data_IF_099023297817
#
_entry.id   IF_099023297817
#
_cell.length_a   1.000
_cell.length_b   1.000
_cell.length_c   1.000
_cell.angle_alpha   90.00
_cell.angle_beta   90.00
_cell.angle_gamma   90.00
#
_symmetry.space_group_name_H-M   'P 1'
#
loop_
_entity.id
_entity.type
_entity.pdbx_description
1 polymer ?
#
# COMPACT_ATOMS: atom_id res chain seq x y z
N UNK A 1 24.61 21.74 9.40
CA UNK A 1 24.34 22.15 10.29
C UNK A 1 25.28 21.38 11.13
N UNK A 2 25.86 22.55 12.13
CA UNK A 2 26.80 21.79 13.02
C UNK A 2 26.22 20.33 13.99
N UNK A 3 27.04 20.35 14.44
CA UNK A 3 26.72 19.51 16.01
C UNK A 3 28.30 19.41 16.80
N UNK A 4 28.28 20.13 17.31
CA UNK A 4 29.37 19.86 18.77
C UNK A 4 28.29 20.19 20.04
N UNK A 5 27.79 19.34 20.74
CA UNK A 5 27.23 19.66 22.17
C UNK A 5 26.56 17.96 23.13
N UNK A 6 27.60 17.70 23.95
CA UNK A 6 26.84 17.83 25.34
C UNK A 6 28.18 18.48 25.54
N UNK A 7 27.77 19.45 26.76
CA UNK A 7 27.77 19.14 27.66
C UNK A 7 26.47 20.45 28.88
N UNK A 8 25.67 19.99 29.95
CA UNK A 8 25.32 21.17 30.56
C UNK A 8 25.51 20.76 31.95
N UNK A 9 26.50 19.17 32.11
CA UNK A 9 26.89 18.40 33.30
C UNK A 9 25.48 16.63 33.26
N UNK A 10 26.03 16.34 32.17
CA UNK A 10 25.70 14.51 31.79
C UNK A 10 24.53 14.31 32.20
N UNK A 11 23.36 14.70 31.09
CA UNK A 11 22.09 14.32 30.69
C UNK A 11 21.26 13.68 32.16
N UNK A 12 21.37 14.51 32.98
CA UNK A 12 20.61 14.44 34.47
C UNK A 12 19.66 15.71 35.07
N UNK A 13 19.64 16.80 34.11
CA UNK A 13 19.12 18.26 34.13
C UNK A 13 17.57 18.24 32.83
N UNK A 14 16.31 18.87 33.48
CA UNK A 14 15.73 19.40 32.79
C UNK A 14 15.63 20.83 32.35
N UNK A 15 15.20 21.23 31.11
CA UNK A 15 14.66 20.61 29.88
C UNK A 15 15.77 19.85 28.89
N UNK A 16 15.35 18.29 28.59
CA UNK A 16 16.02 17.91 27.66
C UNK A 16 15.71 18.13 26.28
N UNK A 17 16.44 19.87 25.69
CA UNK A 17 15.79 19.84 24.13
C UNK A 17 17.16 19.20 23.15
N UNK A 18 17.21 18.86 21.89
CA UNK A 18 17.87 19.16 21.19
C UNK A 18 18.33 20.29 20.49
N UNK A 19 18.85 20.79 20.94
CA UNK A 19 19.66 21.84 21.08
C UNK A 19 20.45 22.21 19.59
N UNK A 20 20.13 22.49 18.16
CA UNK A 20 21.06 23.10 17.48
C UNK A 20 21.55 24.72 17.28
N UNK A 21 22.92 24.79 17.91
CA UNK A 21 23.35 25.92 17.76
C UNK A 21 24.60 25.88 17.68
N UNK A 22 25.70 26.61 16.82
CA UNK A 22 26.72 27.05 16.06
C UNK A 22 27.37 27.76 17.30
N UNK A 23 28.72 27.12 17.57
CA UNK A 23 30.11 27.66 17.99
C UNK A 23 31.45 26.65 17.40
N UNK A 24 32.10 27.43 16.75
CA UNK A 24 33.22 27.11 16.53
C UNK A 24 34.90 26.86 16.90
N UNK A 25 35.29 25.72 17.15
CA UNK A 25 37.11 25.35 17.59
C UNK A 25 37.10 24.12 17.53
N UNK A 26 37.62 23.79 16.33
CA UNK A 26 39.14 22.92 15.64
C UNK A 26 38.56 21.32 15.21
N UNK A 27 38.60 20.97 14.21
CA UNK A 27 39.36 19.56 14.40
C UNK A 27 38.95 19.09 13.15
N UNK A 28 39.78 19.01 11.98
CA UNK A 28 39.45 18.21 11.03
C UNK A 28 39.49 16.52 10.79
N UNK A 29 38.18 15.77 10.69
CA UNK A 29 37.74 14.58 9.96
C UNK A 29 35.84 14.91 9.85
N UNK A 30 35.91 14.03 8.74
CA UNK A 30 34.46 14.37 8.12
C UNK A 30 33.90 13.37 8.77
N UNK A 31 33.04 13.35 9.93
CA UNK A 31 32.07 12.56 10.35
C UNK A 31 30.29 12.61 10.15
N UNK A 32 29.96 11.58 9.59
CA UNK A 32 28.35 10.72 8.88
C UNK A 32 27.46 11.38 10.79
N UNK A 33 26.92 11.61 10.38
CA UNK A 33 25.44 11.75 11.28
C UNK A 33 24.77 10.28 10.48
N UNK A 34 24.01 9.50 11.39
CA UNK A 34 23.49 8.09 10.72
C UNK A 34 23.30 8.39 9.25
N UNK A 35 23.38 7.16 8.04
CA UNK A 35 23.16 7.59 6.90
C UNK A 35 21.71 8.18 7.05
N UNK A 36 20.73 7.27 7.29
CA UNK A 36 19.22 7.71 7.73
C UNK A 36 18.33 8.44 8.08
N UNK A 37 19.24 9.87 8.59
CA UNK A 37 18.19 10.77 9.36
C UNK A 37 17.29 11.65 7.85
N UNK A 38 16.55 11.88 8.07
CA UNK A 38 15.67 12.70 6.78
C UNK A 38 14.73 13.77 7.81
N UNK A 39 14.74 14.99 6.68
CA UNK A 39 13.89 15.85 7.65
C UNK A 39 13.06 16.19 6.55
N UNK A 40 11.66 16.72 6.44
CA UNK A 40 10.74 17.09 5.61
C UNK A 40 11.69 16.55 3.97
N UNK A 41 11.82 15.29 3.93
CA UNK A 41 11.97 14.72 2.25
C UNK A 41 13.77 14.59 1.97
N UNK A 42 14.42 15.38 2.92
CA UNK A 42 15.71 16.01 3.05
C UNK A 42 16.71 15.12 4.01
N UNK A 43 17.83 14.13 3.03
CA UNK A 43 18.77 13.77 3.33
C UNK A 43 19.92 14.71 4.24
N UNK A 44 19.96 14.23 5.16
CA UNK A 44 20.62 15.16 6.15
C UNK A 44 21.77 14.57 6.03
N UNK A 45 23.13 15.17 4.61
CA UNK A 45 24.23 15.16 4.83
C UNK A 45 25.20 15.58 5.20
N UNK A 46 26.56 15.53 5.64
CA UNK A 46 27.59 16.39 5.58
C UNK A 46 28.19 17.02 4.65
N UNK A 47 28.58 18.06 4.38
CA UNK A 47 29.66 18.51 3.08
C UNK A 47 31.16 18.28 3.54
N UNK A 48 31.69 17.50 4.18
CA UNK A 48 32.74 17.17 4.41
C UNK A 48 34.10 18.29 4.25
N UNK A 49 33.74 19.78 5.11
CA UNK A 49 34.52 20.76 5.10
C UNK A 49 34.78 21.13 6.44
N UNK A 50 36.04 20.90 7.01
CA UNK A 50 36.09 21.51 8.09
C UNK A 50 38.21 21.50 8.69
N UNK A 51 38.50 22.81 9.09
CA UNK A 51 39.42 22.95 9.61
C UNK A 51 40.17 23.98 11.31
N UNK A 52 40.61 22.84 11.62
CA UNK A 52 41.27 23.07 12.99
C UNK A 52 41.94 21.82 13.92
N UNK A 53 41.84 22.16 15.41
CA UNK A 53 42.26 21.10 16.45
C UNK A 53 41.06 20.42 17.53
N UNK A 54 40.70 18.99 17.33
CA UNK A 54 39.78 18.34 18.17
C UNK A 54 39.78 18.50 19.41
N UNK A 55 38.71 18.52 20.35
CA UNK A 55 38.54 17.91 22.03
C UNK A 55 37.94 16.28 21.91
N UNK A 56 39.06 15.59 22.48
CA UNK A 56 38.47 14.10 22.82
C UNK A 56 38.69 14.07 21.62
N UNK A 57 39.53 14.11 20.71
CA UNK A 57 39.74 13.45 19.01
C UNK A 57 38.79 13.83 17.99
N UNK A 58 37.16 14.72 18.35
CA UNK A 58 36.51 14.76 17.51
C UNK A 58 35.35 13.66 17.66
N UNK A 59 35.45 12.95 18.79
CA UNK A 59 34.44 12.06 18.66
C UNK A 59 33.95 12.23 20.05
N UNK A 60 32.78 13.36 20.22
CA UNK A 60 31.59 13.07 20.66
C UNK A 60 30.13 12.39 20.33
N UNK A 61 30.35 11.84 18.69
CA UNK A 61 29.54 10.95 18.09
C UNK A 61 29.41 10.08 18.63
N UNK A 62 30.47 9.14 19.24
CA UNK A 62 29.88 7.77 19.89
C UNK A 62 28.90 8.11 20.99
N UNK A 63 29.19 8.84 22.12
CA UNK A 63 28.26 9.28 23.00
C UNK A 63 26.80 9.52 22.56
N UNK A 64 26.84 10.85 21.56
CA UNK A 64 25.86 11.02 21.07
C UNK A 64 24.87 10.34 20.42
N UNK A 65 25.90 9.08 19.34
CA UNK A 65 25.04 8.16 18.70
C UNK A 65 24.79 7.02 20.02
N UNK A 66 25.52 6.82 20.69
CA UNK A 66 25.07 5.27 21.67
C UNK A 66 23.77 5.91 22.64
N UNK A 67 23.68 7.53 23.44
CA UNK A 67 22.31 8.15 23.52
C UNK A 67 21.68 8.35 22.89
N UNK A 68 21.59 8.74 21.67
CA UNK A 68 20.45 9.15 20.69
C UNK A 68 19.76 7.73 20.01
N UNK A 69 20.81 6.68 19.82
CA UNK A 69 20.35 5.52 19.55
C UNK A 69 19.90 5.10 20.75
N UNK A 70 20.21 4.76 22.21
CA UNK A 70 19.28 4.69 22.90
C UNK A 70 18.30 5.46 23.26
N UNK A 71 18.17 6.44 22.54
CA UNK A 71 16.50 6.87 23.01
C UNK A 71 16.03 7.22 22.16
N UNK A 72 16.12 6.76 21.04
CA UNK A 72 15.96 6.47 19.26
C UNK A 72 15.09 4.61 19.73
N UNK A 73 15.98 4.10 20.34
CA UNK A 73 15.54 2.65 20.87
C UNK A 73 15.17 2.49 21.82
N UNK A 74 14.87 3.69 22.91
CA UNK A 74 14.15 3.47 23.74
C UNK A 74 12.24 3.26 23.72
N UNK A 75 11.88 3.87 22.42
CA UNK A 75 10.96 3.81 22.15
C UNK A 75 10.48 2.50 20.75
N UNK A 76 9.83 1.65 20.95
CA UNK A 76 9.90 0.31 20.49
C UNK A 76 9.14 0.95 18.40
N UNK A 77 10.12 0.99 17.39
CA UNK A 77 9.80 1.81 16.49
C UNK A 77 8.69 1.22 16.01
N UNK A 78 7.70 2.23 15.66
CA UNK A 78 6.39 1.14 15.42
C UNK A 78 6.75 1.42 13.74
N UNK A 79 5.72 -0.56 13.77
CA UNK A 79 6.30 -1.26 12.83
C UNK A 79 5.01 -1.82 12.25
N UNK A 80 4.99 -1.60 10.54
CA UNK A 80 3.40 -1.65 10.13
C UNK A 80 3.28 -3.22 9.33
N UNK A 81 2.59 -4.12 9.83
CA UNK A 81 2.66 -5.16 8.94
C UNK A 81 1.69 -4.93 8.15
N UNK A 82 1.16 -5.98 7.16
CA UNK A 82 -0.05 -5.73 6.26
C UNK A 82 -1.02 -5.65 7.41
N UNK A 83 -2.75 -5.41 7.03
CA UNK A 83 -3.68 -5.71 7.45
C UNK A 83 -4.44 -5.86 6.45
N UNK A 84 -5.09 -7.06 6.60
CA UNK A 84 -6.21 -7.77 5.56
C UNK A 84 -7.73 -7.62 6.02
N UNK A 85 -7.83 -7.35 8.03
CA UNK A 85 -9.14 -7.28 8.45
C UNK A 85 -9.45 -6.11 8.98
N UNK A 86 -10.59 -6.28 8.97
CA UNK A 86 -12.03 -6.91 8.20
C UNK A 86 -12.19 -6.96 6.78
N UNK A 87 -11.26 -7.58 6.08
CA UNK A 87 -11.88 -7.92 4.63
C UNK A 87 -13.36 -8.08 4.52
N UNK A 88 -14.10 -7.18 3.80
CA UNK A 88 -15.40 -7.52 3.42
C UNK A 88 -15.49 -8.10 2.24
N UNK A 89 -14.75 -7.55 1.16
CA UNK A 89 -15.07 -8.47 -0.15
C UNK A 89 -13.60 -8.53 -0.83
N UNK A 90 -13.22 -9.66 -1.90
CA UNK A 90 -12.40 -9.72 -2.89
C UNK A 90 -12.86 -10.14 -4.00
N UNK A 91 -12.05 -9.42 -5.33
CA UNK A 91 -12.24 -9.90 -6.21
C UNK A 91 -11.28 -10.06 -6.53
N UNK A 92 -10.26 -11.25 -7.17
CA UNK A 92 -9.38 -11.76 -7.70
C UNK A 92 -9.38 -11.40 -9.58
N UNK A 93 -10.32 -11.82 -10.40
CA UNK A 93 -10.22 -11.98 -11.46
C UNK A 93 -9.30 -12.30 -12.17
N UNK A 94 -8.65 -13.75 -12.00
CA UNK A 94 -8.08 -15.15 -12.10
C UNK A 94 -8.42 -15.53 -13.20
N UNK A 95 -9.33 -15.98 -13.78
CA UNK A 95 -10.06 -16.02 -14.64
C UNK A 95 -8.89 -16.95 -15.78
N UNK A 96 -9.14 -18.33 -16.30
CA UNK A 96 -8.69 -18.61 -17.67
C UNK A 96 -8.67 -17.59 -18.82
N UNK A 97 -8.26 -17.02 -19.57
CA UNK A 97 -8.45 -16.47 -20.79
C UNK A 97 -9.35 -16.55 -21.47
N UNK A 98 -10.17 -15.83 -22.07
CA UNK A 98 -11.13 -15.85 -23.34
C UNK A 98 -11.66 -14.87 -22.49
N UNK A 99 -13.35 -15.16 -23.73
CA UNK A 99 -13.81 -13.59 -23.21
C UNK A 99 -14.74 -13.72 -21.95
N UNK A 100 -15.51 -12.31 -21.51
CA UNK A 100 -16.00 -11.96 -20.59
C UNK A 100 -17.19 -11.61 -20.90
N UNK A 101 -18.61 -11.37 -21.57
CA UNK A 101 -19.38 -10.92 -22.12
C UNK A 101 -20.43 -10.82 -20.68
N UNK A 102 -21.22 -9.38 -21.31
CA UNK A 102 -22.16 -9.13 -20.53
C UNK A 102 -23.19 -10.01 -19.64
N UNK A 103 -23.00 -9.65 -18.27
CA UNK A 103 -23.58 -11.01 -17.30
C UNK A 103 -22.51 -11.69 -16.74
N UNK A 104 -21.69 -11.64 -17.12
CA UNK A 104 -20.11 -12.50 -16.64
C UNK A 104 -20.21 -12.27 -14.99
N UNK A 105 -20.68 -12.75 -14.16
CA UNK A 105 -20.19 -12.35 -12.73
C UNK A 105 -18.87 -12.96 -11.97
N UNK A 106 -17.92 -12.49 -11.09
CA UNK A 106 -16.82 -12.64 -10.78
C UNK A 106 -17.07 -12.65 -9.21
N UNK A 107 -17.55 -13.92 -8.35
CA UNK A 107 -18.05 -13.97 -6.34
C UNK A 107 -16.82 -13.60 -6.33
N UNK A 108 -16.84 -12.74 -4.87
CA UNK A 108 -16.02 -12.64 -3.84
C UNK A 108 -15.63 -13.66 -2.84
N UNK A 109 -14.14 -13.70 -2.93
CA UNK A 109 -13.75 -15.25 -1.93
C UNK A 109 -14.04 -14.52 -0.94
N UNK A 110 -14.44 -13.07 -0.23
CA UNK A 110 -15.38 -12.77 0.90
C UNK A 110 -16.36 -12.52 0.98
N UNK A 111 -17.51 -13.12 1.59
CA UNK A 111 -18.74 -13.21 2.03
C UNK A 111 -19.52 -13.81 0.88
N UNK A 112 -19.23 -13.71 -0.64
CA UNK A 112 -19.48 -14.12 -2.22
C UNK A 112 -19.98 -13.18 -2.58
N UNK A 113 -20.35 -11.95 -2.75
CA UNK A 113 -20.94 -10.23 -3.21
C UNK A 113 -20.19 -10.67 -4.92
N UNK A 114 -21.70 -10.27 -5.49
CA UNK A 114 -20.83 -11.05 -6.87
C UNK A 114 -20.27 -9.34 -7.21
N UNK A 115 -19.01 -9.19 -8.32
CA UNK A 115 -18.85 -7.99 -9.21
C UNK A 115 -19.51 -8.81 -10.91
N UNK A 116 -19.83 -7.91 -11.63
CA UNK A 116 -20.41 -8.21 -12.48
C UNK A 116 -20.31 -7.45 -13.92
N UNK A 117 -19.87 -7.65 -14.71
CA UNK A 117 -18.92 -7.51 -16.22
C UNK A 117 -20.46 -6.75 -17.13
N UNK A 118 -20.65 -5.52 -17.16
CA UNK A 118 -21.46 -4.57 -17.95
C UNK A 118 -20.86 -4.43 -19.06
N UNK A 119 -21.32 -4.49 -20.45
CA UNK A 119 -21.27 -3.68 -21.75
C UNK A 119 -20.63 -4.42 -22.21
N UNK A 120 -19.98 -4.17 -23.33
CA UNK A 120 -19.18 -4.77 -24.43
C UNK A 120 -17.38 -4.85 -24.11
N UNK A 121 -17.41 -6.08 -24.83
CA UNK A 121 -15.65 -6.18 -25.27
C UNK A 121 -15.18 -6.76 -24.26
N UNK A 122 -15.50 -7.13 -22.74
CA UNK A 122 -14.30 -7.56 -21.64
C UNK A 122 -13.65 -8.58 -22.37
N UNK A 123 -12.44 -9.20 -21.48
CA UNK A 123 -11.77 -10.56 -21.91
C UNK A 123 -11.13 -10.62 -20.69
N UNK A 124 -10.94 -11.78 -19.40
CA UNK A 124 -10.09 -12.38 -18.91
C UNK A 124 -8.75 -12.86 -19.96
N UNK A 125 -7.60 -12.06 -18.85
CA UNK A 125 -6.10 -12.22 -19.68
C UNK A 125 -5.71 -13.85 -19.41
N UNK A 126 -6.12 -14.58 -18.32
CA UNK A 126 -5.31 -15.22 -17.33
C UNK A 126 -5.16 -14.97 -16.03
N UNK A 127 -4.95 -13.31 -15.64
CA UNK A 127 -4.57 -12.80 -14.71
C UNK A 127 -5.11 -11.74 -14.06
N UNK A 128 -6.16 -11.60 -14.73
CA UNK A 128 -7.03 -9.80 -14.88
C UNK A 128 -8.33 -10.57 -15.66
N UNK A 129 -9.07 -9.26 -15.71
CA UNK A 129 -10.09 -8.75 -16.34
C UNK A 129 -9.91 -7.57 -17.01
N UNK A 130 -9.55 -8.10 -18.28
CA UNK A 130 -9.51 -6.34 -19.23
C UNK A 130 -10.42 -5.45 -19.54
N UNK A 131 -10.80 -4.30 -19.22
CA UNK A 131 -11.67 -3.34 -20.10
C UNK A 131 -11.40 -2.77 -21.69
N UNK A 132 -11.96 -3.04 -22.50
CA UNK A 132 -11.36 -2.30 -23.84
C UNK A 132 -11.53 -0.99 -23.96
N UNK A 133 -12.20 -0.01 -23.19
CA UNK A 133 -12.23 1.08 -23.64
C UNK A 133 -13.05 1.59 -24.93
N UNK A 134 -13.39 2.84 -25.51
CA UNK A 134 -13.39 3.32 -26.91
C UNK A 134 -14.67 3.38 -26.92
N UNK A 135 -15.42 3.74 -25.73
CA UNK A 135 -16.83 4.69 -25.80
C UNK A 135 -16.46 5.16 -24.65
N UNK A 136 -17.92 6.38 -24.34
CA UNK A 136 -17.78 7.01 -23.10
C UNK A 136 -19.50 6.51 -22.33
N UNK A 137 -19.65 7.15 -21.03
CA UNK A 137 -20.51 7.01 -20.53
C UNK A 137 -22.07 7.54 -21.09
N UNK A 138 -21.78 7.89 -22.22
CA UNK A 138 -23.27 8.42 -22.77
C UNK A 138 -23.64 7.33 -23.72
N UNK A 139 -23.39 6.34 -23.37
CA UNK A 139 -23.71 5.07 -24.76
C UNK A 139 -24.93 3.88 -24.09
N UNK A 140 -25.84 4.09 -24.92
CA UNK A 140 -26.56 2.57 -24.26
C UNK A 140 -26.16 1.33 -24.04
N UNK A 141 -26.45 0.56 -23.02
CA UNK A 141 -25.99 -0.08 -22.27
C UNK A 141 -25.61 -1.52 -23.17
N UNK A 142 -26.22 -1.69 -24.63
CA UNK A 142 -26.19 -3.03 -25.54
C UNK A 142 -24.23 -2.64 -26.08
N UNK A 143 -24.17 -1.67 -26.29
CA UNK A 143 -23.02 -0.97 -27.09
C UNK A 143 -21.86 0.10 -26.47
N UNK A 144 -22.48 0.32 -25.35
CA UNK A 144 -20.90 0.69 -24.13
C UNK A 144 -20.44 0.11 -23.83
N UNK A 145 -19.07 0.07 -23.92
CA UNK A 145 -17.44 -0.53 -24.02
C UNK A 145 -18.09 -1.21 -22.40
N UNK A 146 -17.15 -2.63 -21.94
CA UNK A 146 -17.13 -3.03 -20.79
C UNK A 146 -16.78 -2.37 -19.82
N UNK A 147 -17.14 -2.53 -18.68
CA UNK A 147 -17.22 -2.33 -16.82
C UNK A 147 -17.47 -2.88 -15.77
N UNK A 148 -17.13 -2.65 -14.75
CA UNK A 148 -17.22 -3.99 -13.77
C UNK A 148 -18.39 -3.11 -12.76
N UNK A 149 -19.59 -3.90 -12.28
CA UNK A 149 -20.67 -3.51 -11.61
C UNK A 149 -20.33 -4.35 -9.76
N UNK A 150 -20.14 -3.37 -9.24
CA UNK A 150 -20.00 -3.76 -7.86
C UNK A 150 -21.29 -3.72 -7.11
N UNK A 151 -21.50 -4.66 -5.58
CA UNK A 151 -22.64 -4.33 -5.18
C UNK A 151 -22.84 -2.82 -4.26
N UNK A 152 -24.19 -2.39 -4.79
CA UNK A 152 -24.60 -0.83 -3.71
C UNK A 152 -24.82 -1.00 -2.37
N UNK A 153 -24.31 -0.05 -1.68
CA UNK A 153 -24.27 0.25 -0.46
C UNK A 153 -23.43 -0.29 0.35
N UNK A 154 -22.07 -0.88 -0.09
CA UNK A 154 -21.39 -1.68 0.52
C UNK A 154 -20.10 -0.53 1.04
N UNK A 155 -20.27 0.65 0.68
CA UNK A 155 -19.50 1.96 1.70
C UNK A 155 -19.98 2.46 2.33
N UNK A 156 -21.84 3.25 2.30
CA UNK A 156 -22.60 3.60 3.33
C UNK A 156 -22.94 2.66 4.29
N UNK A 157 -22.83 1.43 4.17
CA UNK A 157 -22.69 0.67 5.65
C UNK A 157 -21.22 0.73 6.84
N UNK A 158 -20.28 1.34 5.91
CA UNK A 158 -18.89 0.95 6.40
C UNK A 158 -18.54 2.41 6.80
N UNK A 159 -18.55 2.79 8.55
CA UNK A 159 -17.93 3.88 9.09
C UNK A 159 -16.42 4.46 8.17
N UNK A 160 -15.41 3.40 8.09
CA UNK A 160 -14.48 3.38 8.13
C UNK A 160 -14.51 2.24 6.76
N UNK A 161 -13.39 2.45 5.80
CA UNK A 161 -13.37 1.25 4.65
C UNK A 161 -11.94 1.95 4.28
N UNK A 162 -11.32 0.66 3.66
CA UNK A 162 -10.22 0.60 2.45
C UNK A 162 -10.49 -0.32 0.79
N UNK A 163 -9.96 0.62 0.32
CA UNK A 163 -10.38 0.05 -1.17
C UNK A 163 -8.68 -0.22 -1.53
N UNK A 164 -8.45 -1.18 -2.37
CA UNK A 164 -7.63 -1.46 -2.82
C UNK A 164 -7.65 -2.07 -4.25
N UNK A 165 -6.78 -1.35 -4.94
CA UNK A 165 -7.17 -2.01 -6.58
C UNK A 165 -5.52 -2.51 -7.16
N UNK A 166 -5.16 -3.78 -7.97
CA UNK A 166 -4.36 -3.92 -8.58
C UNK A 166 -4.65 -3.70 -9.70
N UNK A 167 -4.49 -2.60 -10.89
CA UNK A 167 -4.41 -2.71 -11.87
C UNK A 167 -3.45 -2.20 -12.97
N UNK A 168 -3.84 -2.15 -14.61
CA UNK A 168 -2.86 -2.22 -15.31
C UNK A 168 -3.42 -1.00 -16.74
N UNK A 169 -3.11 0.19 -16.35
CA UNK A 169 -3.83 0.94 -17.39
C UNK A 169 -3.06 0.41 -19.17
N UNK A 170 -3.76 0.41 -20.00
CA UNK A 170 -3.23 0.41 -21.16
C UNK A 170 -3.29 1.69 -22.28
N UNK A 171 -3.51 2.47 -22.25
CA UNK A 171 -4.10 3.63 -22.81
C UNK A 171 -4.10 4.94 -21.89
N UNK A 172 -3.59 6.09 -21.71
CA UNK A 172 -5.03 7.33 -21.14
C UNK A 172 -6.03 7.19 -22.17
N UNK A 173 -7.43 7.49 -21.42
CA UNK A 173 -8.54 8.14 -21.74
C UNK A 173 -8.97 9.47 -20.95
N UNK A 174 -9.89 10.28 -21.83
CA UNK A 174 -10.45 11.56 -20.82
C UNK A 174 -11.08 10.90 -19.87
N UNK A 175 -10.39 11.37 -18.13
CA UNK A 175 -11.32 10.87 -17.53
C UNK A 175 -11.23 9.65 -16.90
N UNK A 176 -10.55 9.09 -17.55
CA UNK A 176 -10.12 7.67 -17.32
C UNK A 176 -10.51 6.98 -15.73
N UNK A 177 -11.67 6.26 -15.36
CA UNK A 177 -11.54 5.90 -14.00
C UNK A 177 -10.89 4.56 -14.02
N UNK A 178 -10.28 4.46 -12.24
CA UNK A 178 -9.79 3.04 -11.75
C UNK A 178 -11.28 2.87 -11.10
N UNK A 179 -11.72 3.57 -10.06
CA UNK A 179 -13.22 3.42 -9.19
C UNK A 179 -13.85 4.69 -9.03
N UNK A 180 -15.27 4.33 -9.02
CA UNK A 180 -15.83 5.56 -8.59
C UNK A 180 -17.32 5.00 -7.98
N UNK A 181 -17.34 5.66 -6.77
CA UNK A 181 -18.75 5.16 -5.94
C UNK A 181 -19.46 6.49 -5.95
N UNK A 182 -20.99 5.91 -5.78
CA UNK A 182 -22.15 7.39 -5.37
C UNK A 182 -23.06 6.86 -6.37
N UNK A 183 -23.57 8.53 -6.35
CA UNK A 183 -24.92 8.55 -7.76
C UNK A 183 -24.61 9.50 -8.66
N UNK A 184 -25.33 9.69 -9.74
CA UNK A 184 -26.07 10.50 -10.58
C UNK A 184 -26.79 11.55 -9.72
N UNK A 185 -27.07 13.10 -9.97
CA UNK A 185 -27.80 14.11 -10.36
C UNK A 185 -29.27 13.64 -10.54
N UNK A 186 -29.19 13.33 -11.38
CA UNK A 186 -30.34 12.55 -12.68
C UNK A 186 -30.89 11.39 -11.74
N UNK A 187 -32.19 10.92 -12.46
CA UNK A 187 -33.04 9.86 -12.02
C UNK A 187 -32.13 8.43 -11.65
N UNK A 188 -31.58 8.12 -12.58
CA UNK A 188 -30.33 6.65 -13.57
C UNK A 188 -31.80 6.66 -14.33
N UNK A 189 -31.67 5.12 -14.35
CA UNK A 189 -32.18 4.32 -15.84
C UNK A 189 -33.84 4.03 -15.33
N UNK A 190 -34.39 4.37 -14.16
CA UNK A 190 -35.13 3.72 -13.37
C UNK A 190 -35.98 2.73 -13.18
N UNK A 191 -34.72 1.61 -13.43
CA UNK A 191 -34.76 0.08 -13.30
C UNK A 191 -34.26 -0.15 -11.62
N UNK A 192 -33.69 0.51 -11.22
CA UNK A 192 -32.80 0.42 -9.73
C UNK A 192 -33.06 1.84 -8.56
N UNK A 193 -32.29 2.18 -7.84
CA UNK A 193 -32.72 3.44 -6.97
C UNK A 193 -32.32 4.72 -7.63
N UNK A 194 -32.66 5.45 -6.73
CA UNK A 194 -32.66 6.87 -7.38
C UNK A 194 -31.08 7.12 -7.50
N UNK A 195 -30.78 7.80 -9.25
CA UNK A 195 -29.26 7.98 -9.28
C UNK A 195 -28.61 6.81 -9.91
N UNK A 196 -29.51 5.49 -10.15
CA UNK A 196 -28.73 4.36 -10.42
C UNK A 196 -28.56 4.38 -11.76
N UNK A 197 -27.45 3.54 -12.41
CA UNK A 197 -27.84 3.25 -14.06
C UNK A 197 -27.35 1.86 -13.84
N UNK A 198 -28.08 0.92 -13.53
CA UNK A 198 -27.65 -0.44 -13.62
C UNK A 198 -26.87 -1.53 -14.40
N UNK A 199 -27.47 -0.39 -15.81
CA UNK A 199 -26.52 -1.51 -16.82
C UNK A 199 -27.13 -2.77 -17.33
N UNK A 200 -28.61 -2.62 -17.03
CA UNK A 200 -29.19 -3.72 -17.43
C UNK A 200 -29.74 -3.43 -19.47
N UNK A 201 -29.22 -4.39 -20.49
CA UNK A 201 -29.09 -4.94 -21.51
C UNK A 201 -30.61 -4.12 -21.93
N UNK A 202 -30.73 -3.17 -22.95
CA UNK A 202 -31.54 -2.69 -23.51
C UNK A 202 -31.80 -1.52 -22.84
N UNK A 203 -31.59 -1.08 -22.07
CA UNK A 203 -31.53 0.74 -21.60
C UNK A 203 -30.92 1.39 -22.24
N UNK A 204 -31.21 2.30 -23.02
CA UNK A 204 -30.76 3.65 -23.68
C UNK A 204 -29.52 4.40 -22.92
N UNK A 205 -29.08 5.62 -24.02
CA UNK A 205 -27.66 6.08 -23.55
C UNK A 205 -28.33 7.06 -22.35
N UNK A 206 -27.36 7.43 -21.76
CA UNK A 206 -28.11 8.22 -20.10
C UNK A 206 -28.41 9.68 -20.36
N UNK A 207 -27.52 10.17 -21.77
CA UNK A 207 -28.25 11.48 -22.00
C UNK A 207 -26.59 12.12 -21.13
N UNK A 208 -26.76 13.42 -21.08
CA UNK A 208 -25.86 14.05 -19.96
C UNK A 208 -25.65 13.89 -18.44
N UNK A 209 -25.00 13.33 -18.00
CA UNK A 209 -24.91 13.22 -16.71
C UNK A 209 -23.80 13.72 -15.21
N UNK A 210 -24.23 13.97 -14.63
CA UNK A 210 -23.16 14.87 -13.67
C UNK A 210 -23.17 13.71 -12.47
N UNK A 211 -22.44 14.01 -11.55
CA UNK A 211 -22.22 12.98 -9.95
C UNK A 211 -22.85 13.77 -9.27
N UNK A 212 -23.94 13.60 -8.37
CA UNK A 212 -23.96 14.09 -7.10
C UNK A 212 -23.34 14.03 -6.05
N UNK A 213 -23.14 12.11 -5.52
CA UNK A 213 -22.31 11.88 -4.42
C UNK A 213 -20.93 11.37 -5.29
N UNK A 214 -20.17 11.33 -4.95
CA UNK A 214 -18.94 10.95 -5.64
C UNK A 214 -17.78 10.47 -4.21
N UNK A 215 -17.22 9.38 -4.85
CA UNK A 215 -15.76 8.86 -4.16
C UNK A 215 -15.06 8.47 -5.09
N UNK A 216 -13.98 9.22 -6.07
CA UNK A 216 -13.54 8.09 -6.93
C UNK A 216 -12.21 8.54 -7.21
N UNK A 217 -11.53 7.74 -8.15
CA UNK A 217 -10.02 7.80 -8.36
C UNK A 217 -10.05 7.52 -9.73
N UNK A 218 -9.40 8.80 -10.39
CA UNK A 218 -9.37 8.85 -12.24
C UNK A 218 -7.85 8.57 -12.25
N UNK A 219 -7.64 7.34 -12.85
CA UNK A 219 -6.43 6.89 -13.62
C UNK A 219 -5.08 7.90 -14.89
N UNK A 220 -6.05 8.89 -15.23
CA UNK A 220 -5.79 9.87 -15.79
C UNK A 220 -7.06 10.95 -16.18
N UNK A 221 -6.90 12.15 -15.90
CA UNK A 221 -7.79 13.37 -16.49
C UNK A 221 -7.76 13.74 -18.13
N UNK A 222 -6.78 13.47 -18.51
CA UNK A 222 -6.64 13.86 -20.10
C UNK A 222 -6.01 12.42 -21.18
N UNK A 223 -6.47 12.43 -22.37
CA UNK A 223 -6.49 11.38 -23.26
C UNK A 223 -4.29 11.57 -23.65
N UNK A 224 -4.05 12.17 -22.88
CA UNK A 224 -2.22 12.40 -23.55
C UNK A 224 -1.37 12.18 -22.53
N UNK A 225 -1.71 11.83 -21.06
CA UNK A 225 -0.91 11.31 -20.67
C UNK A 225 -1.46 10.53 -19.08
N UNK A 226 -1.16 9.34 -18.71
CA UNK A 226 -1.38 8.81 -17.66
C UNK A 226 -0.78 9.50 -15.99
N UNK A 227 0.04 10.35 -16.10
CA UNK A 227 0.81 11.06 -15.68
C UNK A 227 -0.50 11.78 -14.39
N UNK A 228 -1.34 12.25 -14.95
CA UNK A 228 -2.40 13.39 -14.92
C UNK A 228 -3.32 12.31 -13.97
N UNK A 229 -3.33 12.07 -12.49
CA UNK A 229 -4.34 11.96 -11.91
C UNK A 229 -5.16 12.72 -10.97
N UNK A 230 -6.07 11.93 -10.35
CA UNK A 230 -7.55 12.79 -9.74
C UNK A 230 -8.08 11.81 -9.09
N UNK A 231 -7.61 12.50 -7.57
CA UNK A 231 -9.22 11.65 -6.93
C UNK A 231 -10.13 12.64 -6.61
N UNK A 232 -11.26 12.54 -6.54
CA UNK A 232 -12.46 13.57 -6.69
C UNK A 232 -13.38 12.78 -5.39
N UNK A 233 -13.78 13.91 -4.67
CA UNK A 233 -14.71 13.71 -3.38
C UNK A 233 -15.92 14.78 -3.60
N UNK A 234 -17.32 14.13 -3.18
CA UNK A 234 -18.53 15.51 -3.16
C UNK A 234 -19.26 14.54 -2.59
N UNK A 235 -20.30 15.51 -2.88
CA UNK A 235 -21.93 15.43 -1.89
C UNK A 235 -22.78 16.30 -2.29
N UNK A 236 -23.96 16.03 -2.76
CA UNK A 236 -24.97 16.84 -3.55
C UNK A 236 -24.73 17.64 -4.26
N UNK A 237 -23.95 17.31 -5.76
CA UNK A 237 -23.20 18.07 -6.59
C UNK A 237 -22.19 18.97 -6.17
N UNK A 238 -21.67 18.84 -5.16
CA UNK A 238 -20.65 20.23 -4.72
C UNK A 238 -19.55 19.17 -4.53
N UNK A 239 -18.64 19.19 -5.36
CA UNK A 239 -17.23 17.75 -5.23
C UNK A 239 -15.30 18.96 -4.98
N UNK A 240 -14.91 18.34 -4.61
CA UNK A 240 -13.12 18.37 -4.47
C UNK A 240 -12.17 17.41 -5.38
N UNK A 241 -10.95 18.26 -5.21
CA UNK A 241 -10.37 17.62 -6.32
C UNK A 241 -9.01 17.42 -5.41
N UNK A 242 -8.13 16.52 -5.49
CA UNK A 242 -7.03 16.27 -5.30
C UNK A 242 -6.00 15.88 -6.69
N UNK A 243 -5.10 16.28 -7.56
CA UNK A 243 -4.49 15.71 -8.57
C UNK A 243 -3.18 15.95 -8.47
N UNK A 244 -2.51 14.66 -9.17
CA UNK A 244 -0.97 14.46 -8.76
C UNK A 244 -0.47 14.04 -10.30
N UNK A 245 0.85 14.24 -10.91
CA UNK A 245 1.35 13.87 -11.41
C UNK A 245 2.35 12.64 -11.55
N UNK A 246 2.02 11.82 -10.60
CA UNK A 246 2.98 10.86 -10.74
C UNK A 246 3.15 10.26 -11.91
N UNK A 247 5.01 9.95 -12.51
CA UNK A 247 4.46 9.30 -13.31
C UNK A 247 4.03 7.42 -13.31
N UNK A 248 2.97 7.61 -14.95
CA UNK A 248 2.42 6.20 -14.86
C UNK A 248 3.06 5.82 -16.38
N UNK A 249 3.32 4.69 -16.02
CA UNK A 249 3.76 4.03 -17.64
C UNK A 249 2.65 3.25 -18.13
N UNK A 250 2.70 2.88 -18.98
CA UNK A 250 1.46 2.16 -19.94
C UNK A 250 1.73 0.41 -20.05
N UNK A 251 0.91 -0.53 -19.90
CA UNK A 251 1.61 -1.73 -19.69
C UNK A 251 1.98 -2.24 -17.91
N UNK A 252 2.24 -0.69 -17.25
CA UNK A 252 2.83 -1.63 -15.79
C UNK A 252 1.82 -1.39 -15.03
N UNK A 253 1.82 -3.25 -14.00
CA UNK A 253 0.55 -3.02 -12.93
C UNK A 253 1.03 -1.69 -12.06
N UNK A 254 0.27 -1.45 -10.95
CA UNK A 254 -0.29 -0.98 -10.14
C UNK A 254 -1.02 -0.85 -9.42
N UNK A 255 -0.93 -0.36 -7.40
CA UNK A 255 -1.40 -0.29 -6.57
C UNK A 255 -2.00 0.85 -6.59
N UNK A 256 -3.33 1.19 -6.36
CA UNK A 256 -4.31 2.20 -6.01
C UNK A 256 -4.98 1.78 -4.69
N UNK A 257 -4.76 2.85 -4.52
CA UNK A 257 -5.77 3.20 -2.65
C UNK A 257 -6.70 3.87 -2.40
N UNK A 258 -8.25 3.82 -1.62
CA UNK A 258 -8.30 4.93 -1.38
C UNK A 258 -9.07 4.38 0.04
N UNK A 259 -8.43 5.35 1.23
CA UNK A 259 -9.08 5.34 2.47
C UNK A 259 -10.23 6.03 3.09
N UNK A 260 -11.05 6.01 3.73
CA UNK A 260 -12.10 6.69 4.15
C UNK A 260 -12.21 6.67 5.51
N UNK A 261 -11.96 7.56 6.46
CA UNK A 261 -11.96 6.99 8.15
C UNK A 261 -13.25 8.54 8.41
N UNK A 262 -13.91 7.81 8.96
CA UNK A 262 -15.53 8.77 9.40
C UNK A 262 -14.68 9.75 10.82
N UNK A 263 -15.04 10.40 11.07
CA UNK A 263 -14.75 11.44 12.14
C UNK A 263 -15.94 12.72 12.85
N UNK A 264 -15.54 13.54 14.00
CA UNK A 264 -16.62 13.97 14.38
C UNK A 264 -17.61 15.00 13.67
N UNK A 265 -16.40 15.48 12.67
CA UNK A 265 -17.07 16.81 11.05
C UNK A 265 -17.26 15.93 9.75
N UNK A 266 -17.29 14.81 9.87
CA UNK A 266 -17.39 14.66 8.56
C UNK A 266 -16.38 13.20 8.51
N UNK A 267 -15.34 13.14 6.82
CA UNK A 267 -14.43 11.96 7.09
C UNK A 267 -13.55 12.65 6.72
N UNK A 268 -12.25 11.59 6.80
CA UNK A 268 -10.76 11.82 6.04
C UNK A 268 -10.73 10.79 5.29
N UNK A 269 -10.65 11.34 3.82
CA UNK A 269 -10.10 10.65 2.96
C UNK A 269 -8.56 10.60 2.24
N UNK A 270 -8.06 9.66 2.43
CA UNK A 270 -6.75 9.21 1.71
C UNK A 270 -6.70 8.97 0.13
N UNK A 271 -5.84 8.84 -0.43
CA UNK A 271 -5.24 8.08 -1.72
C UNK A 271 -3.55 7.45 -2.09
N UNK A 272 -3.76 6.61 -2.29
CA UNK A 272 -2.61 6.01 -2.23
C UNK A 272 -2.03 5.48 -3.41
N UNK A 273 -0.69 5.71 -3.86
CA UNK A 273 0.09 4.77 -5.54
C UNK A 273 1.22 3.72 -4.80
N UNK A 274 0.67 2.24 -5.16
CA UNK A 274 2.04 1.89 -4.52
C UNK A 274 2.30 1.65 -3.37
N UNK A 275 0.70 1.45 -2.42
CA UNK A 275 1.78 1.83 -1.13
C UNK A 275 1.74 3.28 -0.63
N UNK A 276 2.56 4.24 -1.23
CA UNK A 276 2.53 5.45 -0.68
C UNK A 276 1.50 6.15 -0.54
N UNK A 277 1.49 7.12 0.93
CA UNK A 277 0.58 8.08 0.61
C UNK A 277 0.62 9.10 -0.33
N UNK A 278 0.05 9.76 -1.43
CA UNK A 278 -0.02 10.20 -2.09
C UNK A 278 -0.96 12.01 -1.73
N UNK A 279 -2.05 11.66 -1.21
CA UNK A 279 -3.07 12.56 -0.94
C UNK A 279 -3.82 12.47 0.15
N UNK A 280 -4.27 13.79 1.24
CA UNK A 280 -4.84 13.43 1.90
C UNK A 280 -5.84 14.49 1.83
N UNK A 281 -7.40 14.13 2.19
CA UNK A 281 -8.29 15.02 2.77
C UNK A 281 -9.29 15.35 3.29
N UNK A 282 -9.73 16.54 4.57
CA UNK A 282 -10.85 15.98 4.77
C UNK A 282 -12.20 16.47 4.33
N UNK A 283 -13.50 15.33 4.17
CA UNK A 283 -14.55 16.36 3.72
C UNK A 283 -15.67 16.21 5.11
N UNK A 284 -16.66 16.91 4.48
CA UNK A 284 -17.89 17.79 5.60
C UNK A 284 -18.57 16.23 5.46
N UNK A 285 -18.62 15.41 4.92
CA UNK A 285 -19.54 14.44 4.81
C UNK A 285 -19.14 13.06 5.49
N UNK A 286 -20.10 12.04 6.11
CA UNK A 286 -19.90 10.69 6.99
C UNK A 286 -19.92 10.12 5.26
N UNK A 287 -19.41 8.75 5.49
CA UNK A 287 -19.57 7.84 4.17
C UNK A 287 -20.97 7.53 4.14
N UNK A 288 -21.96 7.11 5.64
CA UNK A 288 -23.07 7.01 5.44
C UNK A 288 -24.08 7.95 4.64
N UNK A 289 -23.71 9.02 4.60
CA UNK A 289 -24.67 9.80 3.66
C UNK A 289 -24.21 9.86 2.06
N UNK A 290 -23.09 9.19 1.37
CA UNK A 290 -23.12 8.53 0.66
C UNK A 290 -23.64 7.59 -0.06
N UNK A 291 -24.68 8.26 -1.18
CA UNK A 291 -25.74 7.21 -1.91
C UNK A 291 -24.81 6.24 -2.74
N UNK A 292 -23.99 5.11 -2.53
CA UNK A 292 -23.63 4.29 -3.31
C UNK A 292 -23.92 3.47 -3.88
N UNK A 293 -24.72 4.21 -5.13
CA UNK A 293 -25.95 2.92 -5.78
C UNK A 293 -25.04 2.99 -7.51
N UNK A 294 -23.97 3.86 -7.55
CA UNK A 294 -23.24 3.59 -8.65
C UNK A 294 -21.77 2.95 -7.96
N UNK A 295 -21.66 1.71 -8.26
CA UNK A 295 -19.70 1.39 -7.40
C UNK A 295 -19.37 0.90 -8.66
N UNK A 296 -18.59 1.52 -9.33
CA UNK A 296 -17.89 0.72 -10.78
C UNK A 296 -16.69 0.91 -10.59
N UNK A 297 -16.11 -0.22 -11.45
CA UNK A 297 -14.72 0.24 -11.83
C UNK A 297 -14.75 0.48 -13.56
N UNK A 298 -13.94 1.32 -13.85
CA UNK A 298 -13.75 1.53 -15.10
C UNK A 298 -14.70 2.50 -15.91
N UNK A 299 -15.63 2.82 -15.16
CA UNK A 299 -16.79 4.16 -15.28
C UNK A 299 -17.04 5.07 -14.23
N UNK A 300 -17.34 6.50 -15.28
CA UNK A 300 -17.86 7.68 -14.11
C UNK A 300 -19.60 7.91 -14.26
N UNK A 301 -19.53 8.40 -12.98
CA UNK A 301 -21.19 8.75 -13.19
C UNK A 301 -20.84 10.38 -14.32
N UNK A 302 -20.08 10.96 -14.31
CA UNK A 302 -20.06 11.74 -15.65
C UNK A 302 -20.09 11.39 -16.96
N UNK A 303 -21.04 11.23 -17.77
CA UNK A 303 -21.26 10.01 -19.08
C UNK A 303 -20.51 10.85 -20.23
N UNK A 304 -20.43 12.22 -20.24
CA UNK A 304 -19.07 12.36 -21.02
C UNK A 304 -17.55 11.87 -20.95
N UNK A 305 -17.55 11.19 -19.79
CA UNK A 305 -16.18 10.73 -19.39
C UNK A 305 -16.08 9.63 -20.42
N UNK A 306 -14.54 9.21 -20.86
CA UNK A 306 -13.88 7.65 -21.43
C UNK A 306 -14.44 6.62 -20.61
N UNK A 307 -14.91 5.30 -21.30
CA UNK A 307 -14.66 4.10 -20.45
C UNK A 307 -12.89 3.84 -20.39
N UNK A 308 -12.77 3.20 -19.39
CA UNK A 308 -11.01 2.17 -19.27
C UNK A 308 -11.04 1.66 -20.26
N UNK A 309 -9.39 2.16 -20.05
CA UNK A 309 -8.80 0.70 -21.19
C UNK A 309 -7.56 0.33 -19.92
N UNK A 310 -8.05 -0.79 -19.09
CA UNK A 310 -7.16 -1.26 -18.46
C UNK A 310 -7.45 -2.88 -18.07
N UNK A 311 -6.30 -3.53 -17.24
CA UNK A 311 -6.69 -4.92 -16.68
C UNK A 311 -6.80 -4.56 -15.43
N UNK A 312 -7.40 -5.53 -14.54
CA UNK A 312 -7.78 -5.14 -13.04
C UNK A 312 -7.23 -6.62 -12.80
N UNK A 313 -7.21 -6.80 -11.70
CA UNK A 313 -6.35 -7.97 -11.54
C UNK A 313 -6.94 -8.61 -9.62
N UNK A 314 -6.49 -7.72 -8.95
CA UNK A 314 -7.15 -7.68 -7.42
C UNK A 314 -7.93 -6.80 -7.30
N UNK A 315 -9.32 -6.83 -6.59
CA UNK A 315 -9.99 -5.64 -5.60
C UNK A 315 -10.24 -5.91 -4.41
N UNK A 316 -9.41 -5.70 -3.49
CA UNK A 316 -9.91 -5.55 -1.73
C UNK A 316 -10.82 -4.25 -1.58
N UNK A 317 -12.12 -4.24 -0.76
CA UNK A 317 -13.13 -4.05 -0.11
C UNK A 317 -12.69 -3.97 1.71
N UNK A 318 -11.60 -3.35 2.53
CA UNK A 318 -11.53 -3.52 3.85
C UNK A 318 -12.34 -2.88 4.63
N UNK A 319 -13.32 -3.01 5.61
CA UNK A 319 -13.97 -2.62 6.92
C UNK A 319 -12.82 -1.76 7.97
N UNK A 320 -12.06 -1.10 7.55
CA UNK A 320 -11.55 -0.22 8.44
C UNK A 320 -10.63 1.07 6.74
N UNK A 321 -10.16 1.80 7.90
CA UNK A 321 -9.33 3.19 7.42
C UNK A 321 -8.26 2.49 7.82
N UNK A 322 -7.43 1.73 6.50
CA UNK A 322 -6.00 1.51 7.05
C UNK A 322 -5.27 2.55 7.50
N UNK A 323 -3.85 2.43 8.23
CA UNK A 323 -3.01 3.18 8.43
C UNK A 323 -1.87 3.17 6.90
N UNK A 324 -1.37 4.24 6.73
CA UNK A 324 -0.52 4.29 5.82
C UNK A 324 0.74 3.18 5.98
N UNK A 325 1.13 3.13 6.68
CA UNK A 325 2.01 1.79 6.44
C UNK A 325 1.59 0.63 6.57
N UNK A 326 0.19 0.13 7.03
CA UNK A 326 -0.68 -1.13 6.73
C UNK A 326 -1.30 -1.33 4.91
N UNK A 327 -1.60 0.19 4.46
CA UNK A 327 -1.40 0.04 2.80
C UNK A 327 0.36 -0.21 1.93
N UNK A 328 0.61 -0.03 2.31
CA UNK A 328 2.16 -0.14 2.12
C UNK A 328 2.23 -1.70 2.42
N UNK A 329 2.21 -2.25 3.50
CA UNK A 329 2.27 -3.55 3.63
C UNK A 329 1.63 -4.56 3.38
N UNK A 330 -0.02 -4.05 2.78
CA UNK A 330 -0.92 -4.78 1.50
C UNK A 330 -0.20 -4.74 0.28
N UNK A 331 0.56 -3.68 -0.14
CA UNK A 331 1.16 -3.16 -1.55
C UNK A 331 2.17 -4.77 -1.66
N UNK A 332 2.62 -4.96 -0.44
CA UNK A 332 3.92 -6.03 -0.42
C UNK A 332 3.36 -7.51 -1.29
N UNK A 333 1.95 -7.43 -0.50
CA UNK A 333 1.45 -8.79 -0.77
C UNK A 333 1.16 -9.28 -2.71
N UNK A 334 1.10 -8.11 -3.10
CA UNK A 334 0.63 -7.99 -4.15
C UNK A 334 -1.05 -8.42 -4.77
N UNK A 335 -1.16 -9.01 -6.03
CA UNK A 335 -2.46 -9.27 -6.40
C UNK A 335 -2.23 -10.70 -6.91
N UNK A 336 -3.52 -11.73 -6.41
CA UNK A 336 -3.37 -12.98 -6.63
C UNK A 336 -2.84 -13.67 -5.42
N UNK A 337 -2.22 -13.10 -3.98
CA UNK A 337 -1.49 -13.67 -2.95
C UNK A 337 -0.25 -14.42 -3.32
N UNK A 338 0.62 -13.58 -4.43
CA UNK A 338 1.73 -14.33 -4.95
C UNK A 338 2.61 -14.23 -3.80
N UNK A 339 2.87 -13.52 -3.14
CA UNK A 339 3.20 -13.39 -1.89
C UNK A 339 3.05 -13.53 -0.56
N UNK A 340 3.36 -14.09 0.68
CA UNK A 340 2.89 -14.07 2.26
C UNK A 340 4.09 -13.12 2.81
N UNK A 341 3.21 -12.04 3.22
CA UNK A 341 4.06 -11.01 4.00
C UNK A 341 3.39 -10.92 5.62
N UNK A 342 4.81 -10.69 6.21
CA UNK A 342 4.62 -11.45 8.38
C UNK A 342 3.41 -9.68 8.34
N UNK A 343 2.36 -9.98 8.89
CA UNK A 343 1.75 -8.99 9.72
C UNK A 343 1.97 -8.82 11.23
N UNK A 344 3.05 -9.57 12.13
CA UNK A 344 3.01 -9.32 13.34
C UNK A 344 4.86 -9.43 13.45
N UNK A 345 5.28 -8.85 14.41
CA UNK A 345 6.58 -9.58 14.67
C UNK A 345 6.47 -10.54 15.56
N UNK A 346 7.60 -11.48 15.47
CA UNK A 346 7.53 -12.91 16.13
C UNK A 346 8.07 -12.43 17.49
N UNK A 347 7.59 -12.80 18.67
CA UNK A 347 7.20 -12.82 19.79
C UNK A 347 8.66 -13.75 20.50
N UNK A 348 9.11 -13.58 21.80
CA UNK A 348 10.07 -13.95 22.17
C UNK A 348 9.91 -15.76 22.72
N UNK A 349 10.52 -16.17 21.83
CA UNK A 349 10.21 -17.87 22.26
C UNK A 349 9.69 -18.42 20.98
N UNK A 350 8.85 -17.60 20.05
CA UNK A 350 8.10 -18.13 18.50
C UNK A 350 8.97 -18.06 17.65
N UNK A 351 8.41 -18.70 16.76
CA UNK A 351 8.95 -18.93 14.79
C UNK A 351 8.15 -18.65 14.16
N UNK A 352 8.47 -17.79 13.28
CA UNK A 352 7.43 -17.61 11.72
C UNK A 352 8.04 -18.78 11.11
N UNK A 353 9.15 -19.44 11.19
CA UNK A 353 9.30 -20.98 10.58
C UNK A 353 8.68 -22.31 10.74
N UNK A 354 7.94 -21.68 11.85
CA UNK A 354 7.07 -22.97 12.45
C UNK A 354 5.46 -22.09 12.46
N UNK A 355 5.68 -21.25 13.06
CA UNK A 355 3.92 -21.01 13.35
C UNK A 355 4.02 -19.23 13.34
N UNK A 356 4.09 -18.91 12.15
CA UNK A 356 4.13 -17.36 12.25
C UNK A 356 2.76 -16.24 12.17
N UNK A 357 3.34 -15.16 12.32
CA UNK A 357 1.64 -14.17 11.74
C UNK A 357 2.13 -13.88 10.53
N UNK A 358 2.23 -14.96 9.45
CA UNK A 358 2.28 -14.83 7.77
C UNK A 358 0.72 -14.81 7.35
N UNK A 359 0.65 -13.68 6.09
CA UNK A 359 -0.46 -14.18 5.56
C UNK A 359 -0.92 -15.51 4.61
N UNK A 360 -2.31 -15.63 4.36
CA UNK A 360 -2.70 -17.35 3.94
C UNK A 360 -2.08 -18.21 5.01
N UNK A 361 -1.76 -18.23 5.54
CA UNK A 361 -1.64 -19.45 7.19
C UNK A 361 -0.17 -19.02 7.29
N UNK A 362 -0.09 -19.37 8.91
CA UNK A 362 0.64 -19.40 10.15
C UNK A 362 2.10 -20.36 9.43
N UNK A 363 2.14 -21.04 9.11
CA UNK A 363 3.16 -22.32 8.68
C UNK A 363 3.71 -22.12 6.90
N UNK A 364 5.08 -21.83 6.86
CA UNK A 364 5.24 -21.62 5.88
C UNK A 364 5.12 -22.71 4.46
N UNK A 365 5.07 -22.50 3.58
CA UNK A 365 5.17 -23.71 2.44
C UNK A 365 5.56 -23.25 1.31
N UNK A 366 6.33 -24.34 0.84
CA UNK A 366 7.16 -24.14 -0.51
C UNK A 366 7.15 -24.12 -1.53
N UNK A 367 5.62 -23.82 -1.67
CA UNK A 367 5.49 -23.08 -3.19
C UNK A 367 4.64 -21.15 -2.75
N UNK A 368 5.20 -21.15 -2.00
CA UNK A 368 4.93 -19.59 -1.53
C UNK A 368 6.23 -18.68 -1.16
N UNK A 369 6.53 -17.65 -2.15
CA UNK A 369 7.08 -16.32 -1.36
C UNK A 369 6.96 -15.62 -0.18
N UNK A 370 7.96 -15.29 0.40
CA UNK A 370 7.63 -15.15 2.13
C UNK A 370 8.37 -13.54 1.97
N UNK A 371 7.83 -12.60 2.56
CA UNK A 371 8.40 -11.51 2.82
C UNK A 371 8.17 -10.61 4.63
N UNK A 372 9.58 -10.43 5.13
CA UNK A 372 9.18 -9.71 6.33
C UNK A 372 8.58 -8.28 6.56
N UNK A 373 8.62 -7.78 5.50
CA UNK A 373 8.83 -6.38 5.61
C UNK A 373 9.21 -5.34 6.61
N UNK A 374 8.85 -4.80 7.06
CA UNK A 374 9.59 -3.80 8.55
C UNK A 374 9.82 -4.91 9.54
N UNK A 375 8.97 -6.38 9.85
CA UNK A 375 8.76 -6.74 10.72
C UNK A 375 9.88 -7.99 11.37
N UNK A 376 10.26 -8.32 12.67
CA UNK A 376 11.31 -9.19 12.84
C UNK A 376 10.65 -10.62 12.72
N UNK A 377 11.42 -11.26 11.89
CA UNK A 377 11.23 -12.97 12.26
C UNK A 377 12.47 -13.16 12.99
N UNK A 378 11.46 -15.04 13.69
CA UNK A 378 12.87 -15.79 14.20
C UNK A 378 12.98 -16.99 13.78
N UNK A 379 13.97 -17.32 13.79
CA UNK A 379 13.99 -18.93 13.35
C UNK A 379 13.61 -19.67 14.97
N UNK A 380 13.78 -21.04 14.85
CA UNK A 380 13.33 -21.66 16.27
C UNK A 380 14.42 -22.08 16.79
N UNK A 381 14.30 -21.88 18.31
CA UNK A 381 14.78 -21.59 19.28
C UNK A 381 15.33 -23.13 19.51
N UNK A 382 16.55 -24.22 18.75
CA UNK A 382 16.58 -25.10 19.26
C UNK A 382 18.25 -25.03 19.04
N UNK A 383 18.18 -26.90 19.34
CA UNK A 383 20.16 -27.11 19.49
C UNK A 383 20.30 -27.54 17.53
N UNK A 384 19.30 -28.37 17.01
CA UNK A 384 20.12 -29.13 16.01
C UNK A 384 19.48 -27.91 14.65
N UNK A 385 19.96 -28.04 13.70
CA UNK A 385 19.97 -27.26 12.26
C UNK A 385 18.40 -27.14 11.95
N UNK A 386 18.17 -25.99 11.22
CA UNK A 386 17.01 -25.56 10.42
C UNK A 386 16.94 -24.99 9.28
N UNK A 387 15.49 -25.26 8.65
CA UNK A 387 15.45 -24.58 7.23
C UNK A 387 14.00 -23.99 6.99
N UNK A 388 14.26 -22.97 6.62
CA UNK A 388 13.05 -22.31 6.36
C UNK A 388 12.42 -22.62 5.14
N UNK A 389 10.97 -23.12 5.54
CA UNK A 389 10.23 -23.98 4.64
C UNK A 389 9.33 -23.24 2.99
N UNK A 390 9.56 -21.98 3.42
CA UNK A 390 9.17 -21.23 2.14
C UNK A 390 10.09 -21.21 0.85
N UNK A 391 9.39 -21.42 -0.27
CA UNK A 391 9.68 -21.20 -1.46
C UNK A 391 11.53 -19.89 -1.25
N UNK A 392 11.10 -18.93 -0.92
CA UNK A 392 11.74 -18.44 -0.69
C UNK A 392 11.58 -17.36 0.51
N UNK A 393 12.41 -16.07 0.90
CA UNK A 393 12.35 -15.39 1.99
C UNK A 393 13.17 -13.88 1.25
N UNK A 394 11.91 -12.73 1.92
CA UNK A 394 12.64 -11.46 1.29
C UNK A 394 12.75 -10.57 2.71
N UNK A 395 13.92 -10.55 3.36
CA UNK A 395 13.95 -9.21 4.18
C UNK A 395 14.35 -8.02 3.47
N UNK A 396 12.94 -7.00 4.15
CA UNK A 396 12.93 -6.08 3.42
C UNK A 396 12.54 -4.76 4.29
N UNK A 397 13.42 -4.14 4.84
CA UNK A 397 13.75 -2.93 6.28
C UNK A 397 13.32 -3.58 7.54
N UNK A 398 13.19 -4.88 7.54
CA UNK A 398 13.05 -5.79 8.41
C UNK A 398 13.90 -6.76 9.54
N UNK A 399 14.20 -7.86 10.12
CA UNK A 399 15.09 -8.11 11.04
C UNK A 399 14.83 -9.86 10.98
N UNK A 400 15.71 -10.31 10.80
CA UNK A 400 15.63 -12.18 10.96
C UNK A 400 17.19 -12.42 12.31
N UNK A 401 16.26 -12.69 12.72
CA UNK A 401 17.19 -13.58 14.37
C UNK A 401 17.35 -15.03 14.56
N UNK A 402 18.56 -15.26 13.94
CA UNK A 402 19.01 -16.95 14.20
C UNK A 402 19.11 -16.85 15.35
N UNK A 403 18.30 -17.40 16.09
CA UNK A 403 18.23 -18.07 17.90
C UNK A 403 18.45 -19.18 17.25
N UNK A 404 19.35 -19.95 18.56
CA UNK A 404 19.82 -21.14 18.89
C UNK A 404 19.96 -21.53 20.09
N UNK A 405 20.06 -22.48 20.42
CA UNK A 405 20.55 -23.63 21.81
C UNK A 405 21.95 -23.61 21.86
N UNK A 406 22.85 -23.33 20.64
CA UNK A 406 24.22 -23.11 20.52
C UNK A 406 24.17 -23.50 19.00
N UNK A 407 25.78 -23.88 18.93
CA UNK A 407 25.78 -23.51 17.39
C UNK A 407 25.51 -24.57 16.57
N UNK A 408 24.93 -24.11 14.87
CA UNK A 408 24.11 -24.42 14.03
C UNK A 408 24.03 -24.00 12.68
N UNK A 409 23.65 -24.82 12.07
CA UNK A 409 22.95 -23.93 10.36
C UNK A 409 21.99 -23.55 10.74
N UNK A 410 21.32 -22.73 10.29
CA UNK A 410 20.42 -22.12 9.47
C UNK A 410 20.27 -22.26 7.78
N UNK A 411 18.87 -22.96 7.63
CA UNK A 411 18.96 -22.54 5.64
C UNK A 411 18.47 -22.32 5.53
N UNK A 412 18.17 -21.50 4.44
CA UNK A 412 17.31 -20.77 3.75
C UNK A 412 17.68 -20.55 2.16
N UNK A 413 17.31 -21.65 1.77
CA UNK A 413 17.36 -21.58 -0.05
C UNK A 413 17.24 -20.72 -1.13
N UNK A 414 16.77 -19.63 -0.92
CA UNK A 414 16.57 -18.13 -1.59
C UNK A 414 16.29 -17.04 -0.44
N UNK A 415 17.31 -16.74 0.23
CA UNK A 415 16.89 -15.40 0.56
C UNK A 415 17.99 -14.07 0.00
N UNK A 416 16.60 -12.98 0.06
CA UNK A 416 16.95 -11.77 -1.00
C UNK A 416 16.91 -10.97 -0.15
N UNK A 417 18.03 -10.05 0.75
CA UNK A 417 18.15 -8.58 1.70
C UNK A 417 17.88 -7.57 0.88
N UNK A 418 16.88 -6.91 0.98
CA UNK A 418 16.47 -5.73 0.48
C UNK A 418 16.59 -4.68 1.63
N UNK A 419 17.54 -4.00 2.20
CA UNK A 419 17.51 -2.79 3.46
C UNK A 419 17.06 -3.48 4.69
N UNK A 420 17.02 -5.18 4.77
CA UNK A 420 16.71 -5.71 6.26
C UNK A 420 18.15 -6.08 6.92
N UNK A 421 18.03 -6.62 8.31
CA UNK A 421 19.30 -6.76 8.94
C UNK A 421 19.41 -8.62 9.21
N UNK A 422 20.48 -9.45 9.35
CA UNK A 422 20.21 -10.80 9.84
C UNK A 422 21.15 -10.26 11.14
N UNK A 423 20.85 -11.16 12.16
CA UNK A 423 21.77 -11.29 13.60
C UNK A 423 21.73 -12.49 13.93
N UNK A 424 23.03 -12.67 14.86
CA UNK A 424 22.99 -13.78 15.76
C UNK A 424 22.75 -13.72 16.81
N UNK A 425 21.73 -14.89 17.54
CA UNK A 425 21.36 -14.65 18.83
C UNK A 425 21.35 -16.09 19.17
N UNK A 426 22.18 -16.74 19.43
CA UNK A 426 22.60 -18.06 19.60
C UNK A 426 23.16 -17.76 21.78
N UNK A 427 22.97 -18.99 22.01
CA UNK A 427 23.23 -19.14 23.34
C UNK A 427 25.14 -19.28 23.43
N UNK A 428 25.50 -19.10 24.80
CA UNK A 428 26.80 -19.66 25.05
C UNK A 428 28.05 -18.85 24.02
N UNK A 429 28.26 -18.08 23.07
CA UNK A 429 29.16 -17.19 22.00
C UNK A 429 28.96 -18.25 20.93
N UNK A 430 28.01 -18.82 20.67
CA UNK A 430 28.00 -20.08 19.46
C UNK A 430 28.06 -19.28 18.38
N UNK A 431 28.69 -20.37 17.38
CA UNK A 431 28.49 -19.85 15.98
C UNK A 431 27.48 -19.80 15.30
N UNK A 432 27.36 -19.20 14.22
CA UNK A 432 25.63 -19.64 13.38
C UNK A 432 25.86 -19.74 12.10
N UNK A 433 25.64 -20.22 11.62
CA UNK A 433 26.04 -20.44 9.86
C UNK A 433 24.39 -20.16 9.34
N UNK A 434 24.87 -18.86 8.35
CA UNK A 434 23.37 -19.23 7.35
C UNK A 434 23.64 -19.59 6.45
N UNK A 435 22.96 -20.55 5.27
CA UNK A 435 23.65 -21.35 4.33
C UNK A 435 22.56 -20.96 3.48
N UNK A 436 22.29 -21.21 1.35
CA UNK A 436 21.82 -21.16 1.04
C UNK A 436 21.97 -19.75 -0.21
N UNK A 437 21.28 -20.04 -0.77
CA UNK A 437 21.49 -18.96 -1.87
C UNK A 437 21.39 -17.39 -1.51
N UNK A 438 21.85 -16.67 -1.26
CA UNK A 438 21.50 -15.27 -0.66
C UNK A 438 22.05 -14.41 -1.33
N UNK A 439 21.05 -13.39 -2.46
CA UNK A 439 21.09 -12.47 -2.81
C UNK A 439 21.05 -10.93 -2.16
N UNK A 440 21.70 -9.92 -2.58
CA UNK A 440 21.94 -8.60 -1.49
C UNK A 440 21.77 -7.51 -2.64
N UNK A 441 20.91 -6.30 -2.54
CA UNK A 441 20.26 -5.59 -3.12
C UNK A 441 20.83 -4.13 -2.53
N UNK A 442 20.98 -3.20 -2.89
CA UNK A 442 21.25 -1.81 -2.36
C UNK A 442 19.86 -0.95 -1.66
N UNK A 443 19.43 -0.79 -0.66
CA UNK A 443 18.06 -0.19 -0.36
C UNK A 443 17.79 0.91 -1.19
N UNK A 444 18.17 1.02 -2.10
CA UNK A 444 17.87 2.55 -2.83
C UNK A 444 17.25 1.72 -4.06
N UNK A 445 17.31 0.42 -4.45
CA UNK A 445 16.13 -0.03 -5.31
C UNK A 445 14.82 -0.59 -4.55
#
# INVERSE_FOLDING_TARGET
GHNYGLDHRVGRADPRTIMLHNYCGGGSQGFYSNPNIWLNGVKLLGEGSCLGTALQGGDAAYNLSTAAQGTADSWERIVWGSNLYPIAHRWQFNQTAGPAPAGTTIASSVGGALATVRGSGATFTGSGLRLPGGTNGNTAANSIAAYIDLPNGTFSAMPNFTVEIWATPLSAKNWMRVIELGRTTQAGDGLGAAGEYTGTPGSAAPGTTDASDVVGLSACTWTGSLNDQRLVTGLNGAYEVDDSTLPTTVGTMYHYAITFADTAAGGTVKWFRNGMLIKTRDVTFHSADIEDVNVWLGRSNWSGDEMAHMDYHDVRIIGAALADGQVAGNYRIGPHDAKSTLWANDAWGNSGFVSGAWEFGATPVSTRDYETGTMLLRTPRTAGNTTFPGKSLSITGGNLHLNALGARTTTINDLRLNGGSVGSFGDGNSTQTLAGNIAVTNFTD
#
